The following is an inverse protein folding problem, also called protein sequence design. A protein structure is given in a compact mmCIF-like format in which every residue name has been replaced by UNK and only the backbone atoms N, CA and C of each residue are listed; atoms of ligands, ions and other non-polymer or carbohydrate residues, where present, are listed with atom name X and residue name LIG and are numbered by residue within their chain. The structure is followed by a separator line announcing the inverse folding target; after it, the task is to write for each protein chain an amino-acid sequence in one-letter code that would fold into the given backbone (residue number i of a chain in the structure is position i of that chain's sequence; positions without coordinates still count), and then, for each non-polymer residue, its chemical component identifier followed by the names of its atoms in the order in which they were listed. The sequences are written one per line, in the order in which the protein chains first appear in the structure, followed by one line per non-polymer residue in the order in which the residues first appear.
data_IF_579352493128
#
_entry.id   IF_579352493128
#
_cell.length_a   1.000
_cell.length_b   1.000
_cell.length_c   1.000
_cell.angle_alpha   90.00
_cell.angle_beta   90.00
_cell.angle_gamma   90.00
#
_symmetry.space_group_name_H-M   'P 1'
#
loop_
_entity.id
_entity.type
_entity.pdbx_description
1 polymer ?
#
# COMPACT_ATOMS: atom_id res chain seq x y z
N UNK A 1 17.56 -10.81 -33.64
CA UNK A 1 16.26 -10.23 -33.75
C UNK A 1 15.66 -9.32 -32.80
N UNK A 2 15.37 -8.13 -33.23
CA UNK A 2 14.52 -7.47 -31.93
C UNK A 2 13.52 -7.49 -31.45
N UNK A 3 13.57 -7.32 -30.42
CA UNK A 3 12.59 -7.74 -29.13
C UNK A 3 11.04 -6.82 -30.20
N UNK A 4 10.13 -7.08 -30.03
CA UNK A 4 8.63 -7.08 -30.22
C UNK A 4 8.14 -5.39 -29.21
N UNK A 5 7.45 -4.58 -30.21
CA UNK A 5 6.74 -3.39 -29.66
C UNK A 5 5.93 -3.78 -28.86
N UNK A 6 6.01 -3.01 -27.25
CA UNK A 6 5.55 -2.75 -26.30
C UNK A 6 4.40 -2.20 -27.07
N UNK A 7 2.88 -2.93 -27.17
CA UNK A 7 1.93 -2.25 -27.29
C UNK A 7 1.12 -0.70 -26.88
N UNK A 8 1.40 -0.19 -26.68
CA UNK A 8 0.95 1.36 -25.77
C UNK A 8 -0.71 1.28 -26.07
N UNK A 9 -1.01 1.11 -24.87
CA UNK A 9 -2.88 1.59 -24.80
C UNK A 9 -4.01 0.50 -25.31
N UNK A 10 -3.96 -0.34 -24.92
CA UNK A 10 -5.52 -1.32 -25.01
C UNK A 10 -6.42 -0.74 -23.93
N UNK A 11 -7.49 0.38 -24.60
CA UNK A 11 -9.07 0.61 -24.33
C UNK A 11 -9.27 0.78 -22.61
N UNK A 12 -8.83 2.10 -21.79
CA UNK A 12 -9.35 1.96 -20.72
C UNK A 12 -10.70 2.30 -20.55
N UNK A 13 -12.09 1.81 -21.01
CA UNK A 13 -13.18 1.49 -20.94
C UNK A 13 -13.86 0.37 -20.92
N UNK A 14 -13.97 -0.38 -21.82
CA UNK A 14 -13.96 -1.66 -21.36
C UNK A 14 -13.67 -2.72 -20.79
N UNK A 15 -12.13 -2.92 -20.66
CA UNK A 15 -11.33 -3.99 -19.27
C UNK A 15 -11.82 -2.94 -18.07
N UNK A 16 -12.18 -2.04 -17.86
CA UNK A 16 -12.68 -1.20 -16.65
C UNK A 16 -13.95 -1.81 -16.07
N UNK A 17 -15.01 -2.24 -17.10
CA UNK A 17 -16.40 -2.44 -16.97
C UNK A 17 -16.17 -3.85 -16.60
N UNK A 18 -15.67 -4.55 -17.09
CA UNK A 18 -15.00 -6.35 -16.95
C UNK A 18 -14.92 -6.44 -15.58
N UNK A 19 -13.63 -5.65 -15.64
CA UNK A 19 -12.96 -5.69 -14.00
C UNK A 19 -13.93 -5.09 -12.84
N UNK A 20 -14.84 -4.37 -13.38
CA UNK A 20 -15.78 -3.98 -12.47
C UNK A 20 -16.85 -5.24 -12.39
N UNK A 21 -17.46 -5.69 -13.28
CA UNK A 21 -18.44 -6.98 -13.09
C UNK A 21 -18.11 -8.02 -12.21
N UNK A 22 -16.50 -8.20 -12.75
CA UNK A 22 -15.70 -9.48 -12.08
C UNK A 22 -16.11 -8.92 -10.20
N UNK A 23 -15.54 -7.70 -9.97
CA UNK A 23 -15.08 -7.54 -8.77
C UNK A 23 -16.54 -7.13 -7.78
N UNK A 24 -17.76 -6.74 -8.86
CA UNK A 24 -18.93 -7.37 -7.96
C UNK A 24 -19.57 -8.62 -7.82
N UNK A 25 -19.01 -9.42 -8.42
CA UNK A 25 -19.44 -11.10 -8.25
C UNK A 25 -18.39 -11.45 -7.45
N UNK A 26 -16.93 -10.88 -7.17
CA UNK A 26 -16.23 -11.59 -6.12
C UNK A 26 -17.01 -10.46 -4.76
N UNK A 27 -17.72 -9.53 -4.35
CA UNK A 27 -17.89 -8.76 -3.26
C UNK A 27 -19.52 -10.01 -3.43
N UNK A 28 -20.15 -10.20 -4.04
CA UNK A 28 -21.22 -11.29 -4.05
C UNK A 28 -20.88 -12.28 -3.27
N UNK A 29 -20.50 -13.12 -4.04
CA UNK A 29 -19.72 -14.44 -3.36
C UNK A 29 -19.07 -14.51 -1.98
N UNK A 30 -18.18 -13.33 -1.54
CA UNK A 30 -17.94 -13.06 -0.29
C UNK A 30 -18.70 -12.26 0.78
N UNK A 31 -20.07 -12.35 0.71
CA UNK A 31 -21.11 -11.18 1.20
C UNK A 31 -20.61 -9.90 1.71
N UNK A 32 -20.32 -9.01 0.61
CA UNK A 32 -19.99 -7.94 0.51
C UNK A 32 -18.30 -7.36 1.47
N UNK A 33 -17.44 -8.48 1.36
CA UNK A 33 -16.19 -8.27 1.97
C UNK A 33 -15.88 -8.85 0.84
N UNK A 34 -14.73 -7.66 0.52
CA UNK A 34 -13.41 -8.07 -0.59
C UNK A 34 -12.47 -6.88 -0.31
N UNK A 35 -11.39 -7.15 0.26
CA UNK A 35 -10.23 -6.83 0.33
C UNK A 35 -9.39 -6.49 -1.34
N UNK A 36 -8.76 -5.34 -1.05
CA UNK A 36 -7.89 -4.77 -2.19
C UNK A 36 -6.60 -5.89 -3.25
N UNK A 37 -6.61 -6.66 -1.94
CA UNK A 37 -5.40 -7.58 -2.65
C UNK A 37 -5.96 -8.34 -3.12
N UNK A 38 -7.26 -8.67 -2.73
CA UNK A 38 -7.93 -9.71 -3.55
C UNK A 38 -7.73 -9.32 -4.75
N UNK A 39 -8.86 -8.20 -5.07
CA UNK A 39 -9.21 -7.46 -5.89
C UNK A 39 -7.23 -7.80 -7.27
N UNK A 40 -6.26 -7.15 -6.88
CA UNK A 40 -4.99 -7.05 -7.00
C UNK A 40 -4.96 -8.87 -7.78
N UNK A 41 -4.96 -9.52 -6.66
CA UNK A 41 -4.76 -10.87 -7.28
C UNK A 41 -5.14 -11.18 -8.09
N UNK A 42 -6.70 -11.07 -7.86
CA UNK A 42 -7.70 -11.97 -8.75
C UNK A 42 -7.95 -11.33 -10.91
N UNK A 43 -8.07 -10.02 -10.49
CA UNK A 43 -8.08 -8.71 -11.76
C UNK A 43 -6.80 -8.95 -12.23
N UNK A 44 -5.78 -8.86 -11.52
CA UNK A 44 -4.36 -8.83 -11.94
C UNK A 44 -3.96 -7.50 -12.49
N UNK A 45 -4.59 -6.88 -11.62
CA UNK A 45 -4.96 -5.17 -11.62
C UNK A 45 -3.52 -4.74 -10.92
N UNK A 46 -3.25 -3.32 -10.84
CA UNK A 46 -2.21 -2.60 -10.27
C UNK A 46 -3.02 -2.04 -9.21
N UNK A 47 -2.51 -1.83 -7.71
CA UNK A 47 -2.64 -1.34 -6.57
C UNK A 47 -3.62 -0.12 -6.83
N UNK A 48 -3.36 1.08 -7.44
CA UNK A 48 -4.43 2.30 -7.53
C UNK A 48 -5.83 1.74 -8.21
N UNK A 49 -5.61 0.84 -9.30
CA UNK A 49 -6.74 0.21 -9.85
C UNK A 49 -7.85 -0.27 -9.26
N UNK A 50 -6.83 -0.99 -8.41
CA UNK A 50 -7.80 -1.92 -7.17
C UNK A 50 -8.70 -1.44 -6.42
N UNK A 51 -7.53 0.04 -5.90
CA UNK A 51 -8.26 0.97 -4.75
C UNK A 51 -9.81 1.45 -5.45
N UNK A 52 -9.57 2.14 -6.43
CA UNK A 52 -10.96 2.67 -7.29
C UNK A 52 -11.99 2.16 -7.57
N UNK A 53 -11.53 0.57 -7.83
CA UNK A 53 -12.51 -0.56 -7.91
C UNK A 53 -13.34 -0.65 -6.71
N UNK A 54 -12.51 -0.54 -5.53
CA UNK A 54 -13.11 -0.82 -4.36
C UNK A 54 -14.00 0.37 -3.59
N UNK A 55 -13.48 1.38 -3.61
CA UNK A 55 -14.40 2.62 -4.29
C UNK A 55 -15.18 2.81 -4.66
N UNK A 56 -15.14 2.61 -5.42
CA UNK A 56 -16.32 2.22 -6.80
C UNK A 56 -17.54 1.48 -6.28
N UNK A 57 -17.09 -0.14 -5.73
CA UNK A 57 -18.14 -0.87 -5.49
C UNK A 57 -18.37 -0.30 -4.06
N UNK A 58 -18.02 -0.04 -2.96
CA UNK A 58 -18.40 0.97 -1.95
C UNK A 58 -19.79 1.94 -2.31
N UNK A 59 -18.98 2.35 -3.06
CA UNK A 59 -20.50 3.63 -3.58
C UNK A 59 -21.80 3.02 -3.86
N UNK A 60 -21.46 1.86 -4.83
CA UNK A 60 -22.42 1.28 -5.63
C UNK A 60 -23.45 0.35 -4.28
N UNK A 61 -22.63 0.61 -3.34
CA UNK A 61 -23.36 -0.30 -2.02
C UNK A 61 -22.96 -2.18 -1.94
N UNK A 62 -22.02 -2.68 -3.09
CA UNK A 62 -21.12 -3.79 -3.34
C UNK A 62 -21.14 -4.01 -2.08
N UNK A 63 -19.94 -3.59 -1.23
CA UNK A 63 -19.45 -3.38 -0.03
C UNK A 63 -20.07 -3.15 0.97
N UNK A 64 -19.65 -3.87 2.90
CA UNK A 64 -19.97 -2.96 3.41
C UNK A 64 -18.95 -2.00 4.46
N UNK A 65 -19.08 -1.15 4.39
CA UNK A 65 -18.02 0.32 4.92
C UNK A 65 -17.59 0.11 6.16
N UNK A 66 -18.17 -1.16 7.06
CA UNK A 66 -17.73 -1.81 8.39
C UNK A 66 -16.41 -2.78 7.70
N UNK A 67 -16.17 -3.52 6.81
CA UNK A 67 -15.54 -4.34 6.58
C UNK A 67 -14.44 -3.42 5.96
N UNK A 68 -14.53 -2.67 5.20
CA UNK A 68 -14.11 -1.46 4.34
C UNK A 68 -13.13 -0.38 5.42
N UNK A 69 -13.87 -0.19 6.67
CA UNK A 69 -13.42 0.42 7.87
C UNK A 69 -11.90 0.16 8.63
N UNK A 70 -12.55 -1.63 8.91
CA UNK A 70 -11.49 -2.58 9.67
C UNK A 70 -10.34 -3.10 8.63
N UNK A 71 -10.54 -3.03 7.33
CA UNK A 71 -9.25 -3.24 6.65
C UNK A 71 -8.10 -2.13 7.02
N UNK A 72 -8.71 -0.65 6.45
CA UNK A 72 -8.03 0.41 6.63
C UNK A 72 -7.48 0.53 7.85
N UNK A 73 -8.25 0.26 8.78
CA UNK A 73 -7.76 0.64 10.47
C UNK A 73 -6.67 -0.98 10.72
N UNK A 74 -6.79 -1.51 10.56
CA UNK A 74 -5.73 -2.68 10.19
C UNK A 74 -4.43 -2.15 9.43
N UNK A 75 -4.51 -2.08 8.52
CA UNK A 75 -3.57 -1.09 7.91
C UNK A 75 -2.71 -0.02 8.32
N UNK A 76 -3.62 0.47 9.13
CA UNK A 76 -3.16 2.14 9.70
C UNK A 76 -2.19 1.18 10.63
N UNK A 77 -2.83 0.43 11.62
CA UNK A 77 -2.17 0.25 12.87
C UNK A 77 -1.12 -0.53 12.75
N UNK A 78 -0.97 -1.86 11.28
CA UNK A 78 0.59 -1.93 10.96
C UNK A 78 1.68 -0.46 10.61
N UNK A 79 1.19 0.26 10.09
CA UNK A 79 1.85 1.09 9.63
C UNK A 79 2.40 2.26 10.94
N UNK A 80 1.36 2.22 12.03
CA UNK A 80 1.76 2.85 12.84
C UNK A 80 3.31 1.88 13.92
N UNK A 81 2.84 1.31 14.00
CA UNK A 81 3.82 -0.37 14.48
C UNK A 81 4.83 -0.24 13.45
N UNK A 82 5.06 -0.11 12.49
CA UNK A 82 6.32 0.37 11.80
C UNK A 82 6.82 1.45 11.94
N UNK A 83 6.24 2.77 12.20
CA UNK A 83 6.34 3.63 12.67
C UNK A 83 7.57 3.46 13.74
N UNK A 84 7.13 3.15 14.66
CA UNK A 84 7.55 3.60 16.26
C UNK A 84 8.75 2.40 16.30
N UNK A 85 8.81 1.20 15.34
CA UNK A 85 9.94 -0.08 15.27
C UNK A 85 11.02 1.48 15.21
N UNK A 86 11.00 1.69 13.70
CA UNK A 86 11.99 2.54 12.45
C UNK A 86 12.42 3.93 13.87
N UNK A 87 11.23 4.28 14.43
CA UNK A 87 11.66 5.83 15.52
C UNK A 87 12.66 4.40 16.38
N UNK A 88 12.27 3.80 17.37
CA UNK A 88 12.82 3.04 18.16
C UNK A 88 15.09 2.39 17.48
N UNK A 89 14.34 2.13 16.55
CA UNK A 89 15.70 1.91 15.67
C UNK A 89 16.72 3.10 15.51
N UNK A 90 16.22 4.24 15.17
CA UNK A 90 16.96 5.59 15.26
C UNK A 90 17.40 6.04 16.25
N UNK A 91 16.98 5.61 17.24
CA UNK A 91 17.28 6.23 19.08
C UNK A 91 18.33 5.53 19.62
N UNK A 92 18.23 3.57 19.33
CA UNK A 92 19.10 2.97 19.45
C UNK A 92 20.17 3.26 18.60
N UNK A 93 20.40 4.05 17.30
CA UNK A 93 21.66 4.29 16.66
C UNK A 93 22.27 5.67 17.23
N UNK A 94 21.60 7.02 17.64
CA UNK A 94 22.47 7.98 17.75
C UNK A 94 22.60 7.05 19.24
N UNK A 95 21.76 6.85 20.12
CA UNK A 95 22.51 5.90 21.99
C UNK A 95 23.97 5.30 21.26
N UNK A 96 24.03 4.83 20.37
CA UNK A 96 25.27 3.79 19.99
C UNK A 96 26.69 4.61 20.00
N UNK A 97 26.47 5.89 19.35
CA UNK A 97 27.87 6.83 19.15
C UNK A 97 28.38 7.00 18.09
N UNK A 98 27.79 5.63 17.22
CA UNK A 98 28.05 5.21 15.57
C UNK A 98 28.10 6.36 14.74
N UNK A 99 28.47 7.51 14.62
CA UNK A 99 28.48 8.57 13.73
C UNK A 99 29.15 8.24 11.92
N UNK A 100 29.98 7.16 11.69
CA UNK A 100 30.72 7.01 10.81
C UNK A 100 29.26 6.29 9.59
N UNK A 101 29.18 7.39 8.60
CA UNK A 101 28.57 7.76 7.82
C UNK A 101 29.32 6.72 6.83
N UNK A 102 28.79 5.90 5.99
CA UNK A 102 29.70 5.66 4.54
C UNK A 102 29.84 6.66 3.59
N UNK A 103 31.27 7.07 3.51
CA UNK A 103 31.70 7.82 2.21
C UNK A 103 30.80 8.21 1.17
N UNK A 104 30.09 7.33 0.93
CA UNK A 104 29.46 7.17 -0.38
C UNK A 104 27.43 6.55 -0.24
N UNK A 105 27.34 6.36 0.62
CA UNK A 105 25.99 5.63 1.07
C UNK A 105 24.96 6.13 1.70
N UNK A 106 23.96 5.42 1.53
CA UNK A 106 23.15 5.49 2.92
C UNK A 106 23.24 5.11 4.38
N UNK A 107 23.23 5.61 5.49
CA UNK A 107 23.45 4.90 6.69
C UNK A 107 22.04 4.31 6.93
N UNK A 108 22.08 3.25 8.13
CA UNK A 108 21.08 3.10 8.56
C UNK A 108 20.20 3.97 9.19
N UNK A 109 20.75 4.58 9.39
CA UNK A 109 20.34 5.59 10.65
C UNK A 109 19.14 6.70 9.43
N UNK A 110 19.59 6.54 7.99
CA UNK A 110 18.83 7.32 6.70
C UNK A 110 17.68 6.24 6.48
N UNK A 111 18.27 4.95 6.16
CA UNK A 111 17.46 4.09 6.13
C UNK A 111 16.20 4.09 6.85
N UNK A 112 16.54 3.90 8.44
CA UNK A 112 15.59 4.06 9.28
C UNK A 112 14.98 4.95 9.28
N UNK A 113 15.26 6.47 9.02
CA UNK A 113 14.76 7.58 8.79
C UNK A 113 13.34 8.19 7.96
N UNK A 114 13.83 6.92 6.80
CA UNK A 114 12.97 6.89 5.71
C UNK A 114 11.78 6.10 5.85
N UNK A 115 12.11 4.65 6.46
CA UNK A 115 11.25 3.94 6.64
C UNK A 115 9.91 4.56 8.01
N UNK A 116 10.42 5.32 9.06
CA UNK A 116 9.46 5.93 9.68
C UNK A 116 8.73 7.21 9.10
N UNK A 117 9.31 7.83 8.13
CA UNK A 117 8.40 8.85 6.99
C UNK A 117 7.97 7.87 6.36
N UNK A 118 7.66 7.22 5.76
CA UNK A 118 6.74 6.16 4.81
C UNK A 118 5.73 5.80 5.73
N UNK A 119 6.00 5.35 6.80
CA UNK A 119 5.34 4.31 7.79
C UNK A 119 4.03 5.31 8.38
N UNK A 120 5.10 6.69 8.47
CA UNK A 120 3.94 7.53 9.03
C UNK A 120 3.16 8.40 7.85
N UNK A 121 3.51 8.54 6.26
CA UNK A 121 2.51 8.88 5.64
C UNK A 121 1.80 7.74 5.02
N UNK A 122 1.87 6.50 5.23
CA UNK A 122 1.03 5.58 5.21
C UNK A 122 0.18 5.87 6.54
N UNK A 123 0.85 5.63 7.47
CA UNK A 123 -0.87 5.64 8.36
C UNK A 123 -1.55 7.03 8.24
N UNK A 124 -1.14 8.02 7.98
CA UNK A 124 -2.07 9.05 7.51
C UNK A 124 -3.32 8.52 5.95
N UNK A 125 -2.29 8.03 5.07
CA UNK A 125 -3.06 7.65 3.93
C UNK A 125 -4.44 6.70 4.39
N UNK A 126 -4.08 6.20 5.47
CA UNK A 126 -5.81 4.96 5.99
C UNK A 126 -6.54 6.00 6.78
N UNK A 127 -6.52 6.90 7.13
CA UNK A 127 -6.94 7.98 7.67
C UNK A 127 -7.92 9.23 6.76
N UNK A 128 -7.54 9.20 5.58
CA UNK A 128 -7.84 10.35 4.80
C UNK A 128 -8.35 9.35 3.84
N UNK A 129 -9.88 10.05 3.46
CA UNK A 129 -10.46 8.80 2.20
C UNK A 129 -9.81 9.61 0.77
N UNK A 130 -9.47 9.16 -0.12
CA UNK A 130 -9.29 9.72 -1.43
C UNK A 130 -7.75 9.92 -1.61
N UNK A 131 -7.25 9.73 -0.69
CA UNK A 131 -5.46 9.78 -0.86
C UNK A 131 -4.53 9.32 -2.11
N UNK A 132 -4.03 9.84 -2.89
CA UNK A 132 -3.53 8.84 -4.26
C UNK A 132 -2.98 7.99 -4.50
N UNK A 133 -2.12 7.21 -2.78
CA UNK A 133 -1.04 6.14 -3.06
C UNK A 133 -1.02 6.14 -1.22
N UNK A 134 -1.17 4.66 -0.73
CA UNK A 134 -0.08 4.41 0.22
C UNK A 134 1.38 4.64 0.05
N UNK A 135 2.32 4.95 0.86
CA UNK A 135 3.47 4.86 0.22
C UNK A 135 4.01 3.65 0.37
N UNK A 136 5.35 3.32 0.22
CA UNK A 136 6.07 1.47 0.47
C UNK A 136 5.79 1.27 2.03
N UNK A 137 4.99 1.03 2.63
CA UNK A 137 4.88 0.82 3.91
C UNK A 137 5.70 -0.57 4.50
N UNK A 138 5.65 -1.27 3.43
CA UNK A 138 6.26 -2.76 3.22
C UNK A 138 8.08 -2.78 3.19
N UNK A 139 8.40 -1.56 3.15
CA UNK A 139 10.34 -1.63 3.08
C UNK A 139 10.36 -2.11 4.31
N UNK A 140 11.32 -3.26 4.38
CA UNK A 140 11.92 -3.68 5.78
C UNK A 140 12.71 -2.54 6.46
N UNK A 141 12.40 -2.35 7.70
CA UNK A 141 12.79 -1.85 8.53
C UNK A 141 14.82 -2.20 8.79
N UNK A 142 15.84 -1.35 8.50
CA UNK A 142 17.15 -2.38 8.46
C UNK A 142 17.49 -2.28 9.73
N UNK A 143 17.80 -3.32 10.16
CA UNK A 143 18.15 -4.19 11.56
C UNK A 143 20.10 -3.30 11.20
N UNK A 144 20.40 -2.07 12.15
CA UNK A 144 21.75 -1.87 12.68
C UNK A 144 22.17 -2.84 13.28
N UNK A 145 23.22 -3.74 12.59
CA UNK A 145 24.09 -4.60 13.64
C UNK A 145 25.13 -3.96 13.53
#
# INVERSE_FOLDING_TARGET
MPPAPLTPDRLGTETDTEDFALAVQLAAQSGGHVSQATLQRRLRIGYRAAAALQDRLLADGHLTGTALAAEREEHRAKALRAHSEATAAMAAYEASGRYDLPRDGWSCYQDAAQAARDALAAARFYTAPGAPQAPNAERPIPTCR
#
